data_IF_451904975170
#
_entry.id   IF_451904975170
#
_cell.length_a   1.000
_cell.length_b   1.000
_cell.length_c   1.000
_cell.angle_alpha   90.00
_cell.angle_beta   90.00
_cell.angle_gamma   90.00
#
_symmetry.space_group_name_H-M   'P 1'
#
loop_
_entity.id
_entity.type
_entity.pdbx_description
1 polymer ?
#
# COMPACT_ATOMS: atom_id res chain seq x y z
N UNK A 1 -27.91 -23.09 2.76
CA UNK A 1 -26.90 -22.36 2.92
C UNK A 1 -25.67 -22.48 2.61
N UNK A 2 -25.16 -23.98 2.46
CA UNK A 2 -23.91 -24.67 1.51
C UNK A 2 -24.43 -24.06 -0.01
N UNK A 3 -25.42 -24.49 -0.95
CA UNK A 3 -25.59 -24.01 -1.85
C UNK A 3 -26.03 -22.12 -2.25
N UNK A 4 -26.24 -21.60 -1.37
CA UNK A 4 -26.19 -20.21 -1.50
C UNK A 4 -24.81 -19.34 -0.99
N UNK A 5 -24.10 -19.66 -0.32
CA UNK A 5 -22.27 -19.72 -0.33
C UNK A 5 -21.56 -20.33 -1.77
N UNK A 6 -22.37 -21.42 -2.23
CA UNK A 6 -21.75 -22.18 -3.33
C UNK A 6 -22.39 -20.77 -4.71
N UNK A 7 -23.92 -20.46 -4.52
CA UNK A 7 -23.92 -19.32 -5.28
C UNK A 7 -23.72 -18.26 -5.76
N UNK A 8 -22.78 -17.45 -4.31
CA UNK A 8 -22.61 -16.19 -4.01
C UNK A 8 -21.15 -16.14 -4.10
N UNK A 9 -20.60 -17.34 -4.30
CA UNK A 9 -19.15 -17.63 -4.32
C UNK A 9 -18.31 -17.44 -6.15
N UNK A 10 -19.13 -17.45 -6.80
CA UNK A 10 -18.72 -17.96 -8.37
C UNK A 10 -18.79 -17.03 -9.17
N UNK A 11 -19.22 -15.60 -9.13
CA UNK A 11 -19.28 -14.37 -9.91
C UNK A 11 -19.64 -12.99 -8.85
N UNK A 12 -18.80 -11.80 -8.99
CA UNK A 12 -17.32 -11.83 -9.43
C UNK A 12 -17.05 -10.52 -8.40
N UNK A 13 -15.79 -10.45 -8.60
CA UNK A 13 -15.14 -9.57 -7.99
C UNK A 13 -13.70 -9.55 -8.74
N UNK A 14 -13.59 -10.71 -9.96
CA UNK A 14 -12.44 -11.14 -10.73
C UNK A 14 -12.15 -10.45 -12.14
N UNK A 15 -12.84 -9.32 -12.45
CA UNK A 15 -12.84 -9.32 -13.58
C UNK A 15 -12.44 -7.50 -14.04
N UNK A 16 -12.13 -6.86 -12.88
CA UNK A 16 -11.79 -5.69 -13.22
C UNK A 16 -10.04 -5.19 -12.41
N UNK A 17 -9.99 -4.30 -13.24
CA UNK A 17 -8.31 -4.27 -12.71
C UNK A 17 -8.82 -3.13 -11.91
N UNK A 18 -8.51 -3.43 -10.48
CA UNK A 18 -8.03 -2.79 -9.38
C UNK A 18 -6.95 -2.54 -9.32
N UNK A 19 -6.31 -1.15 -9.31
CA UNK A 19 -5.62 -0.30 -8.82
C UNK A 19 -5.44 -1.01 -7.22
N UNK A 20 -3.57 -1.59 -7.18
CA UNK A 20 -3.19 -1.79 -5.73
C UNK A 20 -2.85 -0.48 -5.48
N UNK A 21 -2.73 0.73 -6.14
CA UNK A 21 -2.68 1.80 -5.56
C UNK A 21 -3.60 2.24 -4.68
N UNK A 22 -3.53 2.99 -3.26
CA UNK A 22 -4.39 3.65 -2.68
C UNK A 22 -4.23 5.37 -2.59
N UNK A 23 -2.59 5.80 -2.90
CA UNK A 23 -2.63 7.01 -2.41
C UNK A 23 -1.25 6.83 -4.08
N UNK A 24 -1.82 8.04 -4.76
CA UNK A 24 -1.01 7.64 -6.24
C UNK A 24 0.87 8.20 -6.16
N UNK A 25 1.24 8.37 -4.89
CA UNK A 25 2.51 8.58 -4.08
C UNK A 25 2.81 8.43 -2.56
N UNK A 26 3.34 7.06 -2.24
CA UNK A 26 3.80 6.79 -1.12
C UNK A 26 4.84 8.14 -0.78
N UNK A 27 6.14 8.06 -1.22
CA UNK A 27 6.90 8.65 -0.93
C UNK A 27 6.17 10.21 -1.17
N UNK A 28 5.81 11.19 -1.87
CA UNK A 28 4.83 12.18 -1.41
C UNK A 28 4.37 12.35 -0.28
N UNK A 29 3.12 11.38 -0.20
CA UNK A 29 2.80 11.53 1.60
C UNK A 29 3.71 11.66 2.38
N UNK A 30 4.29 10.41 2.44
CA UNK A 30 5.33 10.29 3.96
C UNK A 30 6.09 11.40 4.03
N UNK A 31 6.97 11.83 3.10
CA UNK A 31 7.85 12.93 3.04
C UNK A 31 7.04 14.60 3.58
N UNK A 32 5.95 13.94 3.54
CA UNK A 32 5.11 15.69 3.81
C UNK A 32 4.51 15.53 5.30
N UNK A 33 4.19 13.95 5.60
CA UNK A 33 4.08 13.56 6.78
C UNK A 33 4.80 13.38 8.25
N UNK A 34 5.85 13.16 7.53
CA UNK A 34 7.39 12.92 8.37
C UNK A 34 8.13 14.29 8.81
N UNK A 35 7.85 15.19 7.74
CA UNK A 35 8.99 16.39 7.72
C UNK A 35 9.10 16.81 9.46
N UNK A 36 8.26 17.10 9.57
CA UNK A 36 9.04 17.53 11.04
C UNK A 36 9.30 17.09 12.49
N UNK A 37 9.09 15.48 11.72
CA UNK A 37 9.55 14.65 13.28
C UNK A 37 11.06 14.78 13.19
N UNK A 38 11.75 14.83 14.14
CA UNK A 38 12.50 15.22 15.30
C UNK A 38 13.72 14.21 14.62
N UNK A 39 13.25 12.75 14.86
CA UNK A 39 13.94 11.70 14.67
C UNK A 39 14.16 11.44 13.11
N UNK A 40 14.14 11.80 12.44
CA UNK A 40 14.05 11.48 10.91
C UNK A 40 14.79 13.12 10.33
N UNK A 41 15.18 13.89 11.39
CA UNK A 41 16.58 15.40 10.93
C UNK A 41 17.78 14.74 10.96
N UNK A 42 18.77 15.08 9.80
CA UNK A 42 19.76 14.53 10.15
C UNK A 42 20.20 13.05 8.71
N UNK A 43 21.35 12.83 9.01
CA UNK A 43 21.69 12.28 7.41
C UNK A 43 22.59 10.40 7.75
N UNK A 44 22.17 9.45 6.41
CA UNK A 44 22.82 8.30 7.15
C UNK A 44 23.75 7.48 5.64
N UNK A 45 24.50 6.91 6.22
CA UNK A 45 25.45 6.44 5.18
C UNK A 45 24.45 5.50 4.13
N UNK A 46 24.71 5.26 2.80
CA UNK A 46 24.04 4.47 2.15
C UNK A 46 24.71 3.15 2.33
N UNK A 47 24.14 2.37 2.57
CA UNK A 47 24.77 1.04 2.53
C UNK A 47 24.07 0.22 1.14
N UNK A 48 25.03 -0.64 0.77
CA UNK A 48 24.56 -1.64 0.01
C UNK A 48 23.98 -2.75 0.38
N UNK A 49 22.91 -3.62 -0.58
CA UNK A 49 21.89 -4.88 0.47
C UNK A 49 22.90 -5.43 0.70
N UNK A 50 23.88 -6.09 0.26
CA UNK A 50 24.81 -7.04 -0.12
C UNK A 50 25.73 -7.52 1.12
N UNK A 51 25.95 -5.71 1.53
CA UNK A 51 26.63 -5.49 3.11
C UNK A 51 25.96 -5.94 3.67
N UNK A 52 24.96 -5.26 4.25
CA UNK A 52 23.84 -5.58 4.89
C UNK A 52 23.19 -6.90 5.18
N UNK A 53 23.46 -7.90 4.28
CA UNK A 53 22.63 -9.39 4.20
C UNK A 53 24.31 -10.22 4.62
N UNK A 54 25.39 -9.69 4.27
CA UNK A 54 26.39 -10.49 4.63
C UNK A 54 26.64 -10.11 6.41
N UNK A 55 26.29 -9.06 6.66
CA UNK A 55 26.40 -8.54 8.06
C UNK A 55 25.44 -9.43 9.01
N UNK A 56 24.35 -9.43 8.13
CA UNK A 56 23.33 -10.07 9.50
C UNK A 56 23.26 -11.04 8.94
N UNK A 57 23.31 -12.22 7.99
CA UNK A 57 22.76 -13.11 7.45
C UNK A 57 22.55 -13.88 8.33
N UNK A 58 22.89 -14.28 9.81
CA UNK A 58 22.92 -15.25 11.12
C UNK A 58 21.03 -14.81 11.67
N UNK A 59 21.24 -13.48 11.58
CA UNK A 59 20.26 -12.89 12.43
C UNK A 59 19.02 -12.57 11.50
N UNK A 60 19.00 -12.38 10.34
CA UNK A 60 18.11 -12.61 9.35
C UNK A 60 17.62 -13.92 9.15
N UNK A 61 17.99 -14.70 9.53
CA UNK A 61 17.44 -16.47 8.66
C UNK A 61 16.96 -16.43 10.57
N UNK A 62 17.16 -15.92 11.89
CA UNK A 62 16.52 -16.29 12.84
C UNK A 62 15.13 -15.58 12.94
N UNK A 63 15.31 -14.21 12.44
CA UNK A 63 14.62 -13.55 12.38
C UNK A 63 13.02 -13.50 11.54
N UNK A 64 13.23 -14.18 10.46
CA UNK A 64 12.24 -14.61 9.48
C UNK A 64 11.29 -15.84 9.67
N UNK A 65 12.55 -17.13 10.90
CA UNK A 65 12.33 -18.32 11.22
C UNK A 65 10.87 -17.85 12.34
N UNK A 66 11.11 -16.62 13.11
CA UNK A 66 10.28 -16.26 14.46
C UNK A 66 9.09 -16.05 13.25
N UNK A 67 9.40 -15.35 12.19
CA UNK A 67 8.04 -14.38 11.72
C UNK A 67 7.30 -15.52 11.46
N UNK A 68 7.87 -16.22 10.16
CA UNK A 68 6.98 -17.64 9.79
C UNK A 68 6.22 -18.26 10.98
N UNK A 69 6.82 -18.52 12.41
CA UNK A 69 6.06 -19.06 13.46
C UNK A 69 5.04 -18.48 13.72
N UNK A 70 5.37 -16.78 14.24
CA UNK A 70 4.22 -15.70 14.69
C UNK A 70 3.26 -15.78 13.17
N UNK A 71 3.25 -15.84 12.01
CA UNK A 71 2.47 -15.44 10.89
C UNK A 71 1.71 -16.92 10.82
N UNK A 72 2.08 -17.88 11.00
CA UNK A 72 0.99 -19.38 10.93
C UNK A 72 0.20 -19.27 12.15
N UNK A 73 0.71 -18.56 13.37
CA UNK A 73 -0.28 -18.40 14.75
C UNK A 73 -1.51 -17.49 14.28
N UNK A 74 -1.27 -16.47 13.92
CA UNK A 74 -1.43 -15.02 14.44
C UNK A 74 -2.66 -13.81 13.00
N UNK A 75 -2.16 -14.90 12.05
CA UNK A 75 -2.90 -14.32 10.92
C UNK A 75 -3.75 -15.02 9.93
N UNK A 76 -5.04 -14.57 10.18
CA UNK A 76 -6.16 -15.61 9.55
C UNK A 76 -5.68 -15.46 8.18
N UNK A 77 -6.51 -16.87 7.60
CA UNK A 77 -5.79 -17.12 6.35
C UNK A 77 -4.37 -16.97 5.73
N UNK A 78 -3.29 -17.18 6.34
CA UNK A 78 -1.51 -16.79 6.15
C UNK A 78 -1.21 -17.70 5.36
N UNK A 79 -0.92 -17.58 4.11
CA UNK A 79 -0.36 -18.57 3.38
C UNK A 79 0.82 -19.05 3.93
N UNK A 80 1.16 -20.52 4.42
CA UNK A 80 2.22 -21.24 4.85
C UNK A 80 3.57 -20.76 3.74
N UNK A 81 4.76 -20.70 4.39
CA UNK A 81 6.02 -20.10 3.49
C UNK A 81 6.55 -21.59 3.42
N UNK A 82 6.68 -21.92 2.22
CA UNK A 82 7.22 -23.38 2.09
C UNK A 82 8.96 -23.22 2.47
N UNK A 83 9.37 -24.64 3.05
CA UNK A 83 10.68 -24.70 3.58
C UNK A 83 11.29 -24.78 2.69
N UNK A 84 11.24 -24.72 1.47
CA UNK A 84 12.71 -24.67 0.77
C UNK A 84 12.99 -23.22 -0.07
N UNK A 85 11.80 -21.70 0.57
CA UNK A 85 12.14 -21.23 0.88
C UNK A 85 12.61 -20.29 1.94
N UNK A 86 12.76 -21.21 2.74
CA UNK A 86 13.53 -20.92 4.55
C UNK A 86 14.80 -19.97 3.47
N UNK A 87 15.36 -18.75 4.22
CA UNK A 87 16.42 -18.16 4.30
C UNK A 87 17.12 -18.67 4.62
N UNK A 88 18.82 -18.88 4.39
CA UNK A 88 19.53 -19.86 4.90
C UNK A 88 20.58 -18.82 4.67
N UNK A 89 21.45 -18.62 5.84
CA UNK A 89 22.64 -17.61 5.93
C UNK A 89 24.13 -18.09 5.00
N UNK A 90 24.05 -19.49 4.85
CA UNK A 90 24.84 -20.16 4.49
C UNK A 90 24.59 -20.21 2.77
N UNK A 91 23.66 -19.46 2.33
CA UNK A 91 23.40 -19.19 0.90
C UNK A 91 24.56 -18.83 0.23
N UNK A 92 24.54 -19.27 -0.89
CA UNK A 92 25.62 -18.76 -2.12
C UNK A 92 25.72 -17.18 -2.82
N UNK A 93 24.11 -17.58 -2.78
CA UNK A 93 23.08 -16.14 -3.50
C UNK A 93 22.89 -15.22 -2.15
N UNK A 94 23.09 -14.99 -1.23
CA UNK A 94 22.49 -14.27 -0.20
C UNK A 94 20.68 -13.14 -0.48
N UNK A 95 21.27 -12.16 -1.81
CA UNK A 95 20.24 -11.68 -2.50
C UNK A 95 18.96 -12.80 -2.53
N UNK A 96 19.51 -13.57 -3.54
CA UNK A 96 18.02 -13.78 -3.89
C UNK A 96 17.72 -14.71 -2.97
N UNK A 97 18.34 -15.34 -2.02
CA UNK A 97 17.41 -15.96 -0.99
C UNK A 97 16.91 -15.08 -0.38
N UNK A 98 17.26 -13.91 0.11
CA UNK A 98 16.61 -13.16 1.06
C UNK A 98 15.42 -12.38 0.29
N UNK A 99 15.00 -11.84 -1.20
CA UNK A 99 14.00 -12.03 -1.66
C UNK A 99 13.19 -12.89 -2.07
N UNK A 100 13.28 -14.29 -1.81
CA UNK A 100 12.62 -15.37 -1.92
C UNK A 100 11.96 -15.82 -1.19
N UNK A 101 12.94 -15.25 0.50
CA UNK A 101 12.12 -15.63 1.95
C UNK A 101 11.16 -14.85 1.95
N UNK A 102 11.58 -13.59 1.38
CA UNK A 102 10.30 -12.10 1.74
C UNK A 102 9.18 -12.40 1.05
N UNK A 103 9.42 -13.74 -0.73
CA UNK A 103 8.10 -13.72 -0.79
C UNK A 103 7.73 -12.79 -1.46
N UNK A 104 8.48 -12.08 -2.47
CA UNK A 104 8.59 -10.78 -3.38
C UNK A 104 9.08 -11.22 -4.83
N UNK A 105 8.86 -10.45 -5.44
CA UNK A 105 8.80 -10.45 -7.20
C UNK A 105 10.40 -10.71 -7.01
N UNK A 106 11.06 -11.84 -7.77
CA UNK A 106 12.45 -11.91 -8.39
C UNK A 106 13.02 -11.00 -8.90
N UNK A 107 12.38 -10.50 -9.80
CA UNK A 107 12.69 -9.46 -11.07
C UNK A 107 12.47 -7.78 -9.54
N UNK A 108 12.21 -7.48 -8.74
CA UNK A 108 12.54 -6.84 -7.77
C UNK A 108 14.24 -6.02 -8.10
N UNK A 109 14.24 -4.57 -8.25
CA UNK A 109 15.13 -3.94 -8.40
C UNK A 109 16.16 -3.39 -7.67
N UNK A 110 15.33 -3.13 -6.60
CA UNK A 110 16.14 -2.11 -5.32
C UNK A 110 17.19 -1.71 -5.16
N UNK A 111 16.96 -0.86 -6.65
CA UNK A 111 18.03 0.22 -6.84
C UNK A 111 18.23 1.15 -5.54
N UNK A 112 19.55 2.01 -5.90
CA UNK A 112 19.93 2.77 -4.65
C UNK A 112 19.25 3.94 -5.10
N UNK A 113 18.44 4.80 -4.72
CA UNK A 113 17.98 5.75 -5.36
C UNK A 113 17.11 6.64 -4.09
N UNK A 114 17.08 8.17 -4.46
CA UNK A 114 16.22 8.80 -3.75
C UNK A 114 15.17 9.33 -4.71
N UNK A 115 13.80 9.31 -4.17
CA UNK A 115 12.87 10.51 -5.32
C UNK A 115 12.44 11.80 -4.61
N UNK A 116 12.78 12.51 -6.01
CA UNK A 116 12.62 14.10 -5.49
C UNK A 116 10.66 14.25 -5.61
N UNK A 117 10.39 15.16 -4.83
CA UNK A 117 9.10 15.96 -4.84
C UNK A 117 8.75 16.61 -6.04
N UNK A 118 7.26 16.66 -6.62
CA UNK A 118 7.23 17.92 -7.79
C UNK A 118 8.05 19.17 -7.19
N UNK A 119 8.85 19.79 -8.41
CA UNK A 119 8.94 20.89 -8.15
C UNK A 119 10.47 21.16 -7.05
N UNK A 120 11.33 20.23 -7.21
CA UNK A 120 12.41 19.99 -6.07
C UNK A 120 13.39 19.39 -7.04
N UNK A 121 14.88 20.29 -6.19
CA UNK A 121 15.65 20.53 -7.54
C UNK A 121 16.59 19.15 -7.33
N UNK A 122 17.05 18.78 -8.41
CA UNK A 122 17.96 17.36 -8.57
C UNK A 122 19.04 17.96 -8.79
N UNK A 123 19.74 18.93 -9.50
CA UNK A 123 20.94 19.10 -10.29
C UNK A 123 22.18 18.69 -10.19
N UNK A 124 21.86 18.15 -8.53
CA UNK A 124 23.72 17.62 -8.16
C UNK A 124 23.71 16.19 -8.39
N UNK A 125 22.46 15.39 -8.65
CA UNK A 125 22.83 13.75 -8.59
C UNK A 125 22.50 13.29 -9.93
N UNK A 126 22.88 12.14 -10.78
CA UNK A 126 22.72 11.89 -11.73
C UNK A 126 21.44 11.11 -11.66
N UNK A 127 20.11 10.82 -13.04
CA UNK A 127 18.76 10.59 -12.90
C UNK A 127 19.24 9.43 -12.90
N UNK A 128 18.45 8.57 -12.56
CA UNK A 128 18.10 7.13 -12.86
C UNK A 128 16.87 6.55 -13.74
N UNK A 129 17.40 6.07 -14.99
CA UNK A 129 16.11 5.77 -15.61
C UNK A 129 15.06 5.00 -14.90
N UNK A 130 14.21 4.90 -15.28
CA UNK A 130 12.41 4.79 -14.34
C UNK A 130 12.97 3.01 -14.56
N UNK A 131 13.64 2.28 -15.85
CA UNK A 131 13.24 1.19 -16.23
C UNK A 131 14.36 0.39 -14.98
N UNK A 132 15.13 1.09 -14.38
CA UNK A 132 16.14 0.37 -13.31
C UNK A 132 15.59 0.23 -11.82
N UNK A 133 14.01 0.98 -11.92
CA UNK A 133 13.79 0.97 -10.44
C UNK A 133 12.54 0.15 -10.61
N UNK A 134 11.79 0.37 -11.67
CA UNK A 134 10.50 -0.91 -11.77
C UNK A 134 10.48 -1.40 -12.11
N UNK A 135 9.57 -2.89 -12.17
CA UNK A 135 9.76 -4.38 -12.62
C UNK A 135 8.73 -4.25 -13.75
N UNK A 136 7.94 -3.06 -14.12
CA UNK A 136 6.57 -2.90 -14.95
C UNK A 136 7.48 -3.01 -16.68
N UNK A 137 5.88 -3.38 -17.14
CA UNK A 137 6.66 -3.44 -19.22
C UNK A 137 6.07 -2.43 -19.39
N UNK A 138 5.14 -1.29 -18.82
CA UNK A 138 4.46 -0.05 -19.21
C UNK A 138 4.79 0.48 -18.60
N UNK A 139 6.02 1.73 -18.72
CA UNK A 139 6.19 2.81 -17.92
C UNK A 139 5.49 4.01 -17.35
N UNK A 140 4.53 4.00 -18.65
CA UNK A 140 3.61 5.41 -18.79
C UNK A 140 3.70 6.30 -17.79
N UNK A 141 2.29 5.65 -17.19
CA UNK A 141 1.96 6.39 -15.70
C UNK A 141 3.21 6.33 -14.91
N UNK A 142 4.52 5.96 -14.71
CA UNK A 142 4.93 6.51 -13.23
C UNK A 142 6.48 7.38 -14.26
N UNK A 143 5.86 7.60 -16.08
CA UNK A 143 7.11 8.78 -16.31
C UNK A 143 7.42 10.38 -15.81
N UNK A 144 5.91 10.80 -14.74
CA UNK A 144 5.98 11.78 -14.09
C UNK A 144 7.03 11.84 -12.70
N UNK A 145 7.37 10.74 -11.97
CA UNK A 145 8.50 10.98 -10.63
C UNK A 145 9.58 10.75 -11.30
N UNK A 146 10.69 11.47 -10.48
CA UNK A 146 12.65 11.62 -10.94
C UNK A 146 13.31 11.38 -9.84
N UNK A 147 14.01 10.05 -10.07
CA UNK A 147 14.82 9.04 -9.15
C UNK A 147 16.23 9.51 -9.58
N UNK A 148 16.66 9.69 -8.54
CA UNK A 148 17.93 10.53 -8.47
C UNK A 148 19.28 9.02 -8.08
N UNK A 149 20.04 8.51 -8.51
CA UNK A 149 20.87 7.53 -8.07
C UNK A 149 22.10 7.91 -6.71
N UNK A 150 21.90 6.98 -6.15
CA UNK A 150 22.74 6.86 -4.91
C UNK A 150 24.00 6.51 -5.08
N UNK A 151 25.58 6.77 -4.58
CA UNK A 151 26.40 5.99 -4.64
C UNK A 151 26.65 5.59 -3.21
N UNK A 152 27.46 4.47 -3.05
CA UNK A 152 28.04 3.33 -2.01
C UNK A 152 29.03 4.77 -1.07
N UNK A 153 28.10 4.57 0.52
CA UNK A 153 29.09 5.28 1.19
C UNK A 153 28.20 7.08 1.27
N UNK A 154 27.46 7.51 0.14
CA UNK A 154 27.14 8.87 0.03
C UNK A 154 26.41 9.19 1.89
N UNK A 155 26.46 10.28 1.97
CA UNK A 155 25.23 10.48 3.30
C UNK A 155 24.72 11.01 2.01
N UNK A 156 22.92 10.64 2.69
CA UNK A 156 21.40 10.79 2.26
C UNK A 156 20.90 11.18 3.47
N UNK A 157 19.62 12.05 3.31
CA UNK A 157 18.56 12.55 3.97
C UNK A 157 17.92 11.05 4.38
N UNK A 158 17.64 11.47 6.08
CA UNK A 158 17.10 10.31 6.69
C UNK A 158 15.44 10.00 6.45
N UNK A 159 15.08 11.14 5.70
CA UNK A 159 13.65 11.41 5.29
C UNK A 159 13.40 11.33 3.94
N UNK A 160 14.56 11.15 3.25
CA UNK A 160 14.51 10.90 1.69
C UNK A 160 14.58 9.97 1.65
N UNK A 161 15.48 8.84 2.71
CA UNK A 161 15.63 7.05 2.70
C UNK A 161 14.39 6.73 3.01
N UNK A 162 13.83 6.70 4.11
CA UNK A 162 12.34 6.37 4.68
C UNK A 162 11.26 6.85 3.34
N UNK A 163 11.02 8.32 2.92
CA UNK A 163 10.15 8.69 1.83
C UNK A 163 9.84 7.35 0.23
N UNK A 164 11.49 7.74 0.25
CA UNK A 164 11.12 7.56 -1.52
C UNK A 164 11.41 5.79 -0.99
N UNK A 165 11.37 4.88 -0.50
CA UNK A 165 11.55 3.44 0.10
C UNK A 165 10.11 3.31 0.24
N UNK A 166 9.03 4.33 0.76
CA UNK A 166 7.55 4.18 0.85
C UNK A 166 6.98 3.60 -0.68
N UNK A 167 7.67 4.10 -1.92
CA UNK A 167 7.09 3.56 -2.80
C UNK A 167 7.48 2.64 -3.43
N UNK A 168 7.97 1.92 -3.03
CA UNK A 168 8.52 0.73 -3.44
C UNK A 168 8.41 -0.76 -3.45
N UNK A 169 7.25 -1.22 -2.64
CA UNK A 169 6.42 -1.68 -2.76
C UNK A 169 5.00 -1.78 -4.35
N UNK A 170 4.93 -0.80 -4.38
CA UNK A 170 4.11 0.03 -6.03
C UNK A 170 4.87 -0.26 -6.66
N UNK A 171 6.68 -0.70 -6.73
CA UNK A 171 7.38 -0.74 -7.84
C UNK A 171 7.94 -2.28 -8.58
N UNK A 172 7.32 -3.18 -7.75
CA UNK A 172 6.60 -4.35 -8.02
C UNK A 172 7.08 -5.83 -6.92
N UNK A 173 7.10 -5.41 -5.35
CA UNK A 173 7.20 -6.03 -4.77
C UNK A 173 6.27 -7.55 -4.81
N UNK A 174 5.32 -7.04 -4.78
CA UNK A 174 4.23 -8.26 -4.94
C UNK A 174 3.64 -8.37 -6.53
N UNK A 175 4.16 -8.64 -7.21
CA UNK A 175 3.49 -8.61 -8.58
C UNK A 175 3.51 -10.39 -9.33
N UNK A 176 2.87 -11.06 -9.53
CA UNK A 176 3.16 -12.02 -10.23
C UNK A 176 3.42 -13.28 -9.09
N UNK A 177 2.87 -12.87 -7.89
CA UNK A 177 3.21 -13.91 -6.64
C UNK A 177 2.24 -14.91 -6.52
N UNK A 178 1.18 -14.91 -7.11
CA UNK A 178 -0.37 -16.30 -7.21
C UNK A 178 0.44 -17.13 -8.29
N UNK A 179 -0.60 -18.11 -7.97
CA UNK A 179 0.05 -19.99 -8.85
C UNK A 179 -0.53 -19.78 -10.51
N UNK A 180 -1.90 -18.49 -10.63
CA UNK A 180 -2.22 -18.25 -11.66
C UNK A 180 -1.73 -17.16 -12.65
N UNK A 181 -0.52 -16.36 -12.03
CA UNK A 181 0.35 -15.34 -12.11
C UNK A 181 1.09 -15.96 -13.04
N UNK A 182 1.32 -15.24 -14.49
CA UNK A 182 3.09 -15.17 -14.89
C UNK A 182 3.83 -15.24 -14.24
N UNK A 183 4.82 -16.16 -15.07
CA UNK A 183 6.46 -16.55 -14.28
C UNK A 183 6.57 -17.44 -13.38
N UNK A 184 7.43 -18.03 -12.74
CA UNK A 184 7.75 -19.13 -12.01
C UNK A 184 7.28 -19.03 -10.62
N UNK A 185 7.44 -17.51 -9.89
CA UNK A 185 7.53 -17.10 -8.48
C UNK A 185 5.97 -17.53 -8.08
N UNK A 186 5.25 -17.33 -8.69
CA UNK A 186 4.22 -17.48 -7.53
C UNK A 186 3.67 -19.01 -7.83
N UNK A 187 4.09 -20.10 -8.85
CA UNK A 187 4.16 -21.57 -8.51
C UNK A 187 5.10 -21.85 -7.66
N UNK A 188 6.05 -21.52 -7.01
CA UNK A 188 6.92 -21.45 -5.83
C UNK A 188 6.28 -20.45 -4.40
N UNK A 189 5.79 -19.62 -4.10
CA UNK A 189 5.96 -19.30 -2.93
C UNK A 189 4.36 -19.65 -2.37
N UNK A 190 3.77 -20.68 -2.78
CA UNK A 190 2.55 -20.87 -2.01
C UNK A 190 1.50 -20.06 -1.46
N UNK A 191 1.17 -18.68 -2.02
CA UNK A 191 0.14 -18.03 -2.17
C UNK A 191 -1.38 -18.40 -3.06
N UNK A 192 -1.22 -19.19 -3.55
CA UNK A 192 -2.48 -20.01 -4.01
C UNK A 192 -2.75 -18.97 -5.33
N UNK A 193 -3.94 -19.58 -5.80
CA UNK A 193 -4.68 -18.31 -6.85
C UNK A 193 -5.22 -17.15 -6.36
N UNK A 194 -4.65 -16.28 -7.39
CA UNK A 194 -5.14 -14.50 -7.02
C UNK A 194 -6.95 -14.71 -6.53
N UNK A 195 -6.55 -13.62 -5.34
CA UNK A 195 -8.24 -13.87 -4.51
C UNK A 195 -9.20 -12.99 -5.45
N UNK A 196 -8.34 -11.81 -5.55
CA UNK A 196 -9.38 -10.55 -5.79
C UNK A 196 -8.28 -9.81 -7.07
N UNK A 197 -9.27 -8.50 -7.80
CA UNK A 197 -8.34 -7.99 -8.93
C UNK A 197 -8.35 -8.95 -9.92
N UNK A 198 -7.90 -8.01 -11.08
CA UNK A 198 -7.83 -9.04 -12.36
C UNK A 198 -6.52 -9.89 -12.50
N UNK A 199 -6.76 -10.95 -12.60
CA UNK A 199 -5.42 -11.57 -13.20
C UNK A 199 -4.89 -10.94 -14.42
N UNK A 200 -5.13 -10.27 -15.04
CA UNK A 200 -4.82 -10.15 -16.89
C UNK A 200 -4.06 -9.35 -16.75
N UNK A 201 -4.22 -8.55 -15.72
CA UNK A 201 -3.20 -7.34 -15.75
C UNK A 201 -2.16 -7.07 -14.75
N UNK A 202 -0.92 -6.99 -14.51
CA UNK A 202 0.21 -7.50 -14.35
C UNK A 202 -0.13 -6.50 -12.24
N UNK A 203 -0.16 -5.63 -12.54
CA UNK A 203 -0.55 -4.36 -11.84
C UNK A 203 -1.49 -5.39 -10.22
N UNK A 204 -2.45 -5.65 -10.78
CA UNK A 204 -3.57 -6.10 -10.25
C UNK A 204 -3.63 -7.48 -9.46
N UNK A 205 -2.20 -7.91 -9.83
CA UNK A 205 -1.48 -9.09 -8.44
C UNK A 205 -1.22 -8.58 -7.45
N UNK A 206 -0.70 -7.22 -7.04
CA UNK A 206 -0.84 -6.11 -6.08
C UNK A 206 -1.64 -6.55 -4.99
N UNK A 207 -3.25 -6.38 -5.75
CA UNK A 207 -4.12 -5.72 -4.94
C UNK A 207 -4.50 -6.39 -3.52
N UNK A 208 -4.41 -8.01 -3.26
CA UNK A 208 -4.08 -8.50 -2.22
C UNK A 208 -3.60 -8.39 -1.47
N UNK A 209 -2.44 -7.55 -1.58
CA UNK A 209 -1.46 -7.39 -0.25
C UNK A 209 -1.38 -5.65 0.11
N UNK A 210 -2.39 -5.23 -0.57
CA UNK A 210 -2.71 -4.10 -0.23
C UNK A 210 -3.37 -3.28 -0.09
N UNK A 211 -4.81 -4.20 -0.08
CA UNK A 211 -5.87 -4.20 0.44
C UNK A 211 -6.22 -4.62 1.32
N UNK A 212 -6.70 -4.20 2.16
CA UNK A 212 -7.26 -4.76 3.61
C UNK A 212 -9.02 -4.57 3.65
N UNK A 213 -10.27 -5.76 3.42
CA UNK A 213 -11.20 -5.85 3.80
C UNK A 213 -10.92 -6.31 5.13
N UNK A 214 -10.67 -6.45 6.32
CA UNK A 214 -10.53 -6.57 7.59
C UNK A 214 -11.88 -6.76 8.34
N UNK A 215 -12.62 -5.39 8.13
CA UNK A 215 -14.46 -4.96 8.59
C UNK A 215 -15.26 -5.08 7.98
N UNK A 216 -15.64 -5.97 6.79
CA UNK A 216 -16.34 -6.37 6.26
C UNK A 216 -16.96 -7.56 7.34
N UNK A 217 -18.64 -7.41 6.94
CA UNK A 217 -19.61 -8.10 7.81
C UNK A 217 -19.21 -9.31 7.50
N UNK A 218 -19.47 -10.37 8.53
CA UNK A 218 -19.27 -11.75 8.75
C UNK A 218 -20.34 -12.73 7.69
N UNK A 219 -20.89 -11.81 7.34
CA UNK A 219 -22.32 -12.79 6.22
C UNK A 219 -21.40 -12.51 4.98
N UNK A 220 -21.05 -11.58 4.45
CA UNK A 220 -20.21 -11.09 3.41
C UNK A 220 -18.71 -12.09 2.82
N UNK A 221 -18.14 -12.07 4.23
CA UNK A 221 -16.85 -13.54 4.19
C UNK A 221 -17.69 -14.72 3.82
N UNK A 222 -18.94 -15.18 4.35
CA UNK A 222 -19.26 -16.33 4.10
C UNK A 222 -19.86 -16.41 2.67
N UNK A 223 -20.35 -14.89 1.90
CA UNK A 223 -20.27 -15.24 0.71
C UNK A 223 -19.27 -15.07 -0.08
N UNK A 224 -18.22 -14.49 -0.39
CA UNK A 224 -17.20 -14.55 -0.91
C UNK A 224 -15.69 -14.67 0.18
N UNK A 225 -15.76 -15.74 1.06
CA UNK A 225 -14.64 -16.08 1.77
C UNK A 225 -13.06 -15.71 1.37
N UNK A 226 -12.75 -15.84 -0.10
CA UNK A 226 -11.41 -15.13 -0.78
C UNK A 226 -10.97 -13.57 -0.35
N UNK A 227 -12.18 -12.87 -0.33
CA UNK A 227 -11.88 -12.02 0.66
C UNK A 227 -11.03 -11.47 2.30
N UNK A 228 -11.18 -12.65 2.52
CA UNK A 228 -10.12 -12.53 3.39
C UNK A 228 -8.91 -12.98 3.58
N UNK A 229 -8.47 -13.30 2.26
CA UNK A 229 -6.67 -13.43 1.86
C UNK A 229 -6.49 -12.43 1.64
N UNK A 230 -5.99 -11.81 2.32
CA UNK A 230 -5.53 -10.04 2.68
C UNK A 230 -4.12 -10.22 2.97
N UNK A 231 -3.00 -9.58 2.67
CA UNK A 231 -1.43 -9.86 3.04
C UNK A 231 -1.20 -8.35 4.08
N UNK A 232 -1.44 -7.26 3.52
CA UNK A 232 -0.93 -6.06 4.09
C UNK A 232 -0.09 -6.10 5.61
N UNK A 233 -1.53 -6.71 6.46
CA UNK A 233 -1.01 -6.72 7.78
C UNK A 233 0.22 -7.53 8.25
N UNK A 234 -0.04 -9.14 7.44
CA UNK A 234 2.06 -9.26 7.44
C UNK A 234 2.94 -8.41 6.47
N UNK A 235 2.63 -7.80 5.77
CA UNK A 235 4.01 -7.07 5.32
C UNK A 235 4.09 -6.11 6.16
N UNK A 236 3.30 -5.35 6.93
CA UNK A 236 3.75 -4.80 8.08
C UNK A 236 4.58 -5.11 8.92
N UNK A 237 4.04 -6.25 9.20
CA UNK A 237 4.77 -7.13 10.67
C UNK A 237 6.26 -7.69 9.90
N UNK A 238 6.07 -7.93 9.06
CA UNK A 238 7.41 -8.28 7.82
C UNK A 238 9.08 -7.44 8.42
N UNK A 239 7.83 -6.31 7.63
CA UNK A 239 9.18 -5.10 7.31
C UNK A 239 9.39 -4.40 8.53
N UNK A 240 8.43 -4.26 9.26
CA UNK A 240 8.94 -3.39 10.73
C UNK A 240 9.52 -3.99 11.55
N UNK A 241 9.78 -5.63 11.59
CA UNK A 241 10.46 -6.73 12.09
C UNK A 241 12.20 -6.29 11.34
N UNK A 242 12.01 -6.27 9.95
CA UNK A 242 13.02 -5.88 9.41
C UNK A 242 13.89 -4.68 10.04
N UNK A 243 12.95 -4.11 9.84
CA UNK A 243 13.14 -2.59 10.48
C UNK A 243 14.06 -2.73 11.33
N UNK A 244 13.17 -2.68 12.92
CA UNK A 244 14.34 -2.89 14.12
C UNK A 244 15.21 -3.62 13.94
N UNK A 245 15.34 -4.59 13.48
CA UNK A 245 16.54 -5.47 13.31
C UNK A 245 18.05 -4.85 12.53
N UNK A 246 17.84 -3.84 11.84
CA UNK A 246 19.01 -3.04 11.08
C UNK A 246 18.91 -2.18 11.87
N UNK A 247 18.28 -1.20 12.63
CA UNK A 247 18.27 -0.12 13.31
C UNK A 247 19.04 -0.91 14.84
N UNK A 248 18.87 -2.02 15.00
CA UNK A 248 19.23 -2.58 16.72
C UNK A 248 20.79 -2.71 16.57
N UNK A 249 21.05 -3.63 15.30
CA UNK A 249 22.08 -3.22 14.85
C UNK A 249 22.78 -2.37 13.95
N UNK A 250 22.57 -0.92 13.90
CA UNK A 250 24.03 -0.19 13.74
C UNK A 250 23.38 0.49 11.98
N UNK A 251 22.36 -0.91 11.03
CA UNK A 251 22.75 -0.85 9.91
C UNK A 251 21.00 0.85 9.73
N UNK A 252 21.47 1.38 9.73
CA UNK A 252 20.39 2.74 9.84
C UNK A 252 19.60 2.91 8.60
N UNK A 253 20.53 2.59 7.76
CA UNK A 253 20.11 2.75 6.02
C UNK A 253 18.79 2.04 5.75
N UNK A 254 19.27 0.68 6.21
CA UNK A 254 18.12 -0.52 5.30
C UNK A 254 17.26 0.23 6.85
N UNK A 255 17.14 0.28 7.93
CA UNK A 255 16.31 0.65 8.89
C UNK A 255 15.00 0.95 8.58
N UNK A 256 15.22 2.07 7.45
CA UNK A 256 15.22 3.63 7.44
C UNK A 256 13.88 3.00 6.25
N UNK A 257 14.98 2.11 5.51
CA UNK A 257 14.26 1.39 3.71
C UNK A 257 13.25 0.55 4.08
N UNK A 258 13.63 -0.19 5.29
CA UNK A 258 12.62 -1.29 5.05
C UNK A 258 11.17 -0.32 6.00
N UNK A 259 11.46 0.23 6.77
CA UNK A 259 10.44 1.00 7.67
C UNK A 259 9.38 2.04 6.68
N UNK A 260 10.05 2.01 5.76
CA UNK A 260 9.63 2.97 4.55
C UNK A 260 8.45 1.36 4.05
N UNK A 261 9.05 0.70 3.72
CA UNK A 261 8.31 -0.70 3.01
C UNK A 261 7.04 -0.96 3.87
N UNK A 262 7.24 -1.01 4.92
CA UNK A 262 6.52 -1.08 6.47
C UNK A 262 5.42 -0.14 6.05
N UNK A 263 5.81 1.02 5.96
CA UNK A 263 4.65 2.73 5.87
C UNK A 263 3.80 2.21 4.45
N UNK A 264 4.23 1.81 3.76
CA UNK A 264 3.56 1.30 2.31
C UNK A 264 2.29 1.41 2.53
N UNK A 265 2.31 -0.44 3.36
CA UNK A 265 0.83 -1.30 3.56
C UNK A 265 0.31 -0.52 4.58
N UNK A 266 0.73 0.26 5.14
CA UNK A 266 -0.03 1.17 6.57
C UNK A 266 -0.91 1.97 6.07
N UNK A 267 0.12 2.82 4.74
CA UNK A 267 -0.17 3.97 4.25
C UNK A 267 -1.50 3.56 3.49
N UNK A 268 -1.37 2.82 2.83
CA UNK A 268 -2.71 1.54 1.78
C UNK A 268 -3.79 1.65 2.73
N UNK A 269 -3.82 1.36 3.83
CA UNK A 269 -4.94 0.75 4.75
C UNK A 269 -5.89 1.99 5.16
N UNK A 270 -5.38 3.54 5.05
CA UNK A 270 -5.74 4.78 5.33
C UNK A 270 -6.72 4.85 4.27
N UNK A 271 -6.73 4.66 3.19
CA UNK A 271 -7.49 4.75 2.09
C UNK A 271 -9.01 3.99 1.86
N UNK A 272 -9.83 4.18 2.05
CA UNK A 272 -11.23 3.74 1.78
C UNK A 272 -11.74 2.99 1.02
N UNK A 273 -11.37 2.85 -0.33
CA UNK A 273 -11.77 1.82 -1.10
C UNK A 273 -10.72 0.40 -0.84
N UNK A 274 -9.58 0.78 -0.38
CA UNK A 274 -8.65 -0.30 0.39
C UNK A 274 -8.61 -1.24 1.73
N UNK A 275 -10.40 -0.88 2.42
CA UNK A 275 -10.46 -1.20 3.77
C UNK A 275 -11.94 -1.60 3.29
N UNK A 276 -12.83 -1.18 2.70
CA UNK A 276 -14.30 -1.55 1.87
C UNK A 276 -14.50 -1.88 0.47
N UNK A 277 -14.76 -2.70 0.38
CA UNK A 277 -15.13 -3.91 -0.82
C UNK A 277 -16.19 -2.84 -1.93
N UNK A 278 -17.28 -2.42 -1.40
CA UNK A 278 -18.22 -2.21 -2.08
C UNK A 278 -18.89 -0.68 -1.66
N UNK A 279 -18.79 0.27 -1.31
CA UNK A 279 -18.71 1.46 -0.23
C UNK A 279 -20.16 2.05 -1.29
N UNK A 280 -20.96 2.07 -0.13
CA UNK A 280 -22.35 3.07 -0.77
C UNK A 280 -23.47 2.05 -1.40
N UNK A 281 -23.34 0.63 -0.71
CA UNK A 281 -24.06 -0.32 -0.77
C UNK A 281 -24.07 -1.20 0.79
N UNK A 282 -25.72 -1.40 1.18
CA UNK A 282 -26.07 -1.80 2.49
C UNK A 282 -25.82 -3.66 2.33
N UNK A 283 -25.68 -4.29 3.21
CA UNK A 283 -25.71 -5.60 3.57
C UNK A 283 -26.68 -6.31 2.38
N UNK A 284 -27.59 -6.18 2.80
CA UNK A 284 -28.71 -6.47 2.24
C UNK A 284 -28.85 -6.29 1.05
N UNK A 285 -28.96 -5.07 0.24
CA UNK A 285 -28.52 -4.79 -0.89
C UNK A 285 -27.15 -5.73 -1.46
N UNK A 286 -26.47 -5.50 -1.32
CA UNK A 286 -24.90 -6.54 -2.20
C UNK A 286 -25.72 -8.21 -1.87
N UNK A 287 -25.90 -8.49 -0.74
CA UNK A 287 -27.31 -10.03 -0.96
C UNK A 287 -27.97 -10.13 -2.15
N UNK A 288 -28.76 -8.79 -2.57
CA UNK A 288 -29.79 -9.06 -3.24
C UNK A 288 -28.96 -8.98 -4.72
N UNK A 289 -28.07 -8.25 -5.00
CA UNK A 289 -27.21 -8.24 -6.10
C UNK A 289 -26.44 -9.23 -6.71
N UNK A 290 -26.63 -9.97 -5.62
CA UNK A 290 -25.37 -11.30 -5.76
C UNK A 290 -26.28 -12.90 -6.39
N UNK A 291 -27.93 -12.25 -5.65
CA UNK A 291 -28.84 -13.31 -5.58
C UNK A 291 -29.37 -13.34 -7.13
N UNK A 292 -29.58 -11.85 -7.71
CA UNK A 292 -29.93 -11.94 -8.55
C UNK A 292 -28.71 -12.30 -9.79
N UNK A 293 -27.41 -12.18 -9.77
CA UNK A 293 -26.35 -12.32 -10.54
C UNK A 293 -26.26 -14.02 -10.30
N UNK A 294 -26.40 -14.48 -9.50
CA UNK A 294 -26.74 -15.99 -9.10
C UNK A 294 -27.56 -16.59 -10.01
N UNK A 295 -28.90 -15.88 -10.56
CA UNK A 295 -30.07 -16.01 -10.95
C UNK A 295 -30.09 -16.04 -12.81
N UNK A 296 -28.95 -15.69 -13.03
CA UNK A 296 -28.69 -15.20 -14.68
C UNK A 296 -28.48 -14.07 -14.83
N UNK A 297 -29.28 -12.88 -14.05
CA UNK A 297 -29.37 -11.27 -13.98
C UNK A 297 -27.75 -10.93 -13.05
N UNK A 298 -26.68 -10.39 -13.99
CA UNK A 298 -25.70 -10.05 -13.28
C UNK A 298 -25.78 -8.58 -13.53
N UNK A 299 -26.21 -7.54 -14.14
CA UNK A 299 -26.15 -6.36 -14.95
C UNK A 299 -26.49 -5.07 -13.34
N UNK A 300 -26.63 -5.53 -12.42
CA UNK A 300 -26.37 -4.70 -10.99
C UNK A 300 -25.05 -4.88 -10.40
N UNK A 301 -24.71 -6.29 -10.40
CA UNK A 301 -23.27 -6.69 -9.75
C UNK A 301 -22.50 -5.89 -10.75
N UNK A 302 -22.72 -5.53 -12.04
CA UNK A 302 -21.59 -5.13 -12.87
C UNK A 302 -21.63 -3.91 -13.01
N UNK A 303 -22.82 -3.38 -12.92
CA UNK A 303 -22.95 -2.18 -12.43
C UNK A 303 -21.49 -1.40 -11.25
N UNK A 304 -22.04 -2.28 -10.32
CA UNK A 304 -21.50 -1.95 -9.04
C UNK A 304 -20.08 -2.17 -9.14
N UNK A 305 -19.81 -3.16 -9.18
CA UNK A 305 -17.94 -3.41 -9.85
C UNK A 305 -17.38 -2.38 -10.44
N UNK A 306 -18.28 -2.09 -11.65
CA UNK A 306 -17.92 -0.40 -13.00
C UNK A 306 -17.77 1.08 -11.58
N UNK A 307 -18.80 1.06 -10.69
CA UNK A 307 -18.70 2.38 -10.03
C UNK A 307 -17.66 2.35 -9.55
N UNK A 308 -17.47 1.16 -8.63
CA UNK A 308 -15.94 1.09 -7.83
C UNK A 308 -14.93 1.61 -8.31
N UNK A 309 -14.46 0.82 -9.29
CA UNK A 309 -13.68 0.99 -10.25
C UNK A 309 -13.23 2.34 -10.70
N UNK A 310 -14.47 2.86 -11.48
CA UNK A 310 -14.38 4.39 -12.53
C UNK A 310 -14.20 5.35 -10.67
N UNK A 311 -14.93 4.84 -9.68
CA UNK A 311 -14.55 6.36 -8.58
C UNK A 311 -13.23 6.02 -8.00
N UNK A 312 -12.94 5.01 -7.68
CA UNK A 312 -11.59 4.67 -7.08
C UNK A 312 -10.35 5.20 -8.16
N UNK A 313 -10.39 4.62 -9.05
CA UNK A 313 -9.52 5.57 -10.53
C UNK A 313 -9.74 6.89 -10.28
N UNK A 314 -11.01 7.32 -10.63
CA UNK A 314 -11.29 8.89 -10.59
C UNK A 314 -10.66 9.87 -9.72
N UNK A 315 -10.55 9.17 -7.79
CA UNK A 315 -10.70 10.04 -7.15
C UNK A 315 -8.75 9.97 -7.15
N UNK A 316 -7.94 8.96 -7.17
CA UNK A 316 -7.14 8.66 -7.42
C UNK A 316 -5.74 9.44 -8.44
N UNK A 317 -6.52 9.91 -9.36
CA UNK A 317 -6.34 10.46 -10.43
C UNK A 317 -6.24 12.09 -10.09
N UNK A 318 -7.45 12.56 -9.25
CA UNK A 318 -7.54 13.58 -8.86
C UNK A 318 -6.55 13.74 -8.14
N UNK A 319 -6.42 13.42 -6.88
CA UNK A 319 -5.45 13.42 -5.70
C UNK A 319 -4.25 13.47 -6.38
N UNK A 320 -3.77 12.80 -7.69
CA UNK A 320 -2.20 13.03 -7.78
C UNK A 320 -2.39 14.08 -8.86
N UNK A 321 -3.16 14.56 -9.80
CA UNK A 321 -2.94 15.85 -9.97
C UNK A 321 -2.85 17.15 -9.29
N UNK A 322 -3.94 17.23 -7.88
CA UNK A 322 -4.18 18.17 -7.15
C UNK A 322 -2.89 18.46 -6.69
N UNK A 323 -2.38 17.66 -6.05
CA UNK A 323 -1.03 17.09 -5.22
C UNK A 323 0.20 17.77 -5.45
N UNK A 324 0.37 17.40 -7.57
CA UNK A 324 1.67 17.80 -8.29
C UNK A 324 1.18 19.45 -8.49
N UNK A 325 0.17 19.87 -8.72
CA UNK A 325 0.17 21.27 -9.05
C UNK A 325 0.15 21.74 -7.73
N UNK A 326 -0.07 21.89 -6.90
CA UNK A 326 0.50 22.56 -5.13
C UNK A 326 1.74 22.76 -5.17
N UNK A 327 2.48 21.40 -4.97
CA UNK A 327 4.16 21.50 -4.78
C UNK A 327 4.36 22.14 -5.68
N UNK A 328 4.49 22.10 -6.94
CA UNK A 328 4.93 22.90 -8.21
C UNK A 328 4.87 23.75 -7.72
N UNK A 329 3.49 24.92 -7.70
CA UNK A 329 3.46 26.25 -7.27
C UNK A 329 3.82 26.40 -6.21
N UNK A 330 4.65 26.16 -5.26
CA UNK A 330 5.41 26.24 -3.90
C UNK A 330 3.51 26.65 -3.07
N UNK A 331 2.45 26.10 -2.92
CA UNK A 331 1.44 26.65 -2.03
C UNK A 331 1.48 25.37 -1.06
N UNK A 332 2.06 25.77 -0.40
CA UNK A 332 3.01 24.90 1.26
C UNK A 332 1.56 25.16 1.89
N UNK A 333 1.01 25.90 1.95
CA UNK A 333 -0.19 26.42 2.99
C UNK A 333 -1.27 26.01 2.43
N UNK A 334 -1.36 25.12 1.31
CA UNK A 334 -2.99 24.93 1.16
C UNK A 334 -3.09 23.66 1.99
N UNK A 335 -4.73 23.70 2.60
CA UNK A 335 -5.16 22.89 3.42
C UNK A 335 -4.40 21.24 3.20
N UNK A 336 -4.72 20.69 1.98
CA UNK A 336 -4.33 19.65 1.27
C UNK A 336 -2.93 19.31 1.90
N UNK A 337 -1.69 20.46 1.03
CA UNK A 337 -0.28 19.84 1.63
C UNK A 337 -0.24 20.40 3.30
N UNK A 338 -1.35 21.35 3.83
CA UNK A 338 -0.80 21.71 5.20
C UNK A 338 -1.66 20.44 6.58
N UNK A 339 -2.26 19.40 5.98
CA UNK A 339 -3.19 18.32 6.51
C UNK A 339 -2.30 17.52 7.02
N UNK A 340 -1.07 17.45 6.36
CA UNK A 340 0.01 15.92 6.00
C UNK A 340 0.92 16.45 7.96
N UNK A 341 1.21 17.42 8.08
CA UNK A 341 2.11 18.53 9.27
C UNK A 341 1.47 18.44 10.76
N UNK A 342 -0.78 18.50 10.54
CA UNK A 342 -1.51 18.70 11.93
C UNK A 342 -1.70 17.19 12.69
N UNK A 343 -1.37 17.59 13.68
CA UNK A 343 -1.60 16.56 14.62
C UNK A 343 -3.25 16.28 14.58
N UNK A 344 -3.68 14.94 14.87
CA UNK A 344 -4.90 14.79 15.28
C UNK A 344 -5.80 15.46 15.90
N UNK A 345 -6.96 15.29 16.29
CA UNK A 345 -7.68 15.81 17.34
C UNK A 345 -7.92 14.99 18.55
N UNK A 346 -7.64 14.10 18.47
CA UNK A 346 -7.56 13.27 19.68
C UNK A 346 -6.05 12.35 19.73
N UNK A 347 -5.48 11.85 20.49
CA UNK A 347 -4.31 10.44 20.23
C UNK A 347 -4.80 9.35 19.83
N UNK A 348 -4.20 8.65 18.91
CA UNK A 348 -4.58 7.46 18.73
C UNK A 348 -3.44 6.41 19.67
N UNK A 349 -4.12 5.35 19.99
CA UNK A 349 -4.15 3.79 20.56
C UNK A 349 -2.36 3.98 20.25
N UNK A 350 -1.34 3.36 21.34
CA UNK A 350 -0.16 3.00 20.78
C UNK A 350 0.10 1.96 19.60
N UNK A 351 1.29 2.32 18.92
CA UNK A 351 1.00 1.52 17.44
C UNK A 351 1.65 0.35 17.88
N UNK A 352 0.79 -1.18 17.62
CA UNK A 352 1.24 -2.23 18.12
C UNK A 352 1.32 -3.39 17.40
N UNK A 353 1.45 -4.96 17.22
CA UNK A 353 1.27 -5.41 15.60
C UNK A 353 -0.39 -5.45 15.29
N UNK A 354 -1.69 -5.34 16.00
CA UNK A 354 -3.00 -5.61 15.88
C UNK A 354 -3.01 -3.89 15.22
N UNK A 355 -2.52 -2.93 15.37
CA UNK A 355 -2.82 -1.66 15.01
C UNK A 355 -3.15 -1.27 13.94
N UNK A 356 -2.49 -1.83 12.99
CA UNK A 356 -2.77 -1.50 11.00
C UNK A 356 -4.24 -2.10 11.41
N UNK A 357 -4.84 -3.39 11.51
CA UNK A 357 -6.44 -4.23 11.31
C UNK A 357 -6.98 -2.91 12.16
N UNK A 358 -6.82 -2.73 13.42
CA UNK A 358 -7.95 -2.36 14.44
C UNK A 358 -8.17 -0.74 14.49
N UNK A 359 -7.31 -0.14 13.85
CA UNK A 359 -7.48 1.02 13.85
C UNK A 359 -7.24 1.67 12.73
N UNK A 360 -6.43 1.69 11.91
CA UNK A 360 -6.45 2.03 10.78
C UNK A 360 -7.11 1.86 9.50
N UNK A 361 -7.49 0.47 9.77
CA UNK A 361 -8.48 0.05 8.30
C UNK A 361 -9.58 0.37 8.82
N UNK A 362 -9.77 0.11 10.24
CA UNK A 362 -11.37 -0.06 11.18
C UNK A 362 -11.98 1.58 10.53
N UNK A 363 -10.95 2.63 10.79
CA UNK A 363 -11.20 3.82 10.33
C UNK A 363 -11.28 4.70 9.03
N UNK A 364 -10.64 3.61 8.16
CA UNK A 364 -10.74 4.05 7.15
C UNK A 364 -11.94 3.14 6.30
N UNK A 365 -12.56 1.93 6.55
CA UNK A 365 -13.84 1.25 6.43
C UNK A 365 -14.75 2.04 6.81
N UNK A 366 -14.85 2.80 8.30
CA UNK A 366 -16.33 3.74 9.04
C UNK A 366 -16.01 4.85 8.07
N UNK A 367 -15.53 5.39 6.95
CA UNK A 367 -15.32 6.35 6.17
C UNK A 367 -15.88 6.30 4.37
N UNK A 368 -15.63 5.31 4.18
CA UNK A 368 -15.39 4.52 3.11
C UNK A 368 -17.11 4.95 2.21
N UNK A 369 -18.19 4.72 2.77
CA UNK A 369 -19.32 5.06 1.88
C UNK A 369 -19.54 6.74 2.23
N UNK A 370 -19.19 7.32 3.34
CA UNK A 370 -19.54 8.79 3.13
C UNK A 370 -18.31 9.65 1.62
N UNK A 371 -17.17 8.52 1.68
CA UNK A 371 -15.98 9.20 0.55
C UNK A 371 -16.83 8.40 -0.81
N UNK A 372 -17.30 7.47 -1.17
CA UNK A 372 -17.64 7.12 -1.88
C UNK A 372 -19.21 7.85 -2.71
N UNK A 373 -19.71 8.03 -1.81
CA UNK A 373 -20.94 9.37 -1.72
C UNK A 373 -20.58 10.45 -2.60
N UNK A 374 -19.41 11.54 -2.34
CA UNK A 374 -18.70 12.47 -2.20
C UNK A 374 -18.28 12.37 -4.09
N UNK A 375 -17.39 11.23 -4.06
CA UNK A 375 -17.10 11.20 -5.21
C UNK A 375 -17.87 10.87 -6.53
N UNK A 376 -18.81 10.10 -5.79
CA UNK A 376 -20.68 9.94 -6.91
C UNK A 376 -20.97 11.41 -7.08
N UNK A 377 -21.02 11.73 -6.46
CA UNK A 377 -21.88 13.76 -6.49
C UNK A 377 -21.02 14.42 -7.11
N UNK A 378 -19.83 14.41 -7.18
CA UNK A 378 -18.45 15.07 -7.73
C UNK A 378 -18.60 14.46 -9.64
N UNK A 379 -18.48 13.59 -9.90
CA UNK A 379 -18.59 13.18 -10.87
C UNK A 379 -19.82 13.54 -11.25
N UNK A 380 -21.13 13.25 -10.84
CA UNK A 380 -22.28 13.88 -11.66
C UNK A 380 -22.31 15.11 -11.83
N UNK A 381 -21.69 15.99 -10.64
CA UNK A 381 -21.32 17.83 -11.04
C UNK A 381 -20.56 18.22 -12.28
N UNK A 382 -19.61 17.28 -12.77
CA UNK A 382 -19.05 17.52 -14.21
C UNK A 382 -19.47 17.74 -15.40
N UNK A 383 -19.30 18.72 -16.34
CA UNK A 383 -20.15 18.72 -17.50
C UNK A 383 -19.51 17.14 -18.08
N UNK A 384 -20.54 16.74 -18.86
CA UNK A 384 -19.81 15.73 -20.16
C UNK A 384 -19.16 16.05 -20.53
N UNK A 385 -17.79 15.13 -20.37
CA UNK A 385 -16.62 15.29 -21.69
C UNK A 385 -17.13 15.76 -23.20
N UNK A 386 -17.02 16.54 -23.98
CA UNK A 386 -17.36 16.09 -24.95
C UNK A 386 -16.79 15.04 -26.21
N UNK A 387 -17.33 14.28 -26.69
CA UNK A 387 -16.38 13.40 -27.33
C UNK A 387 -15.16 14.11 -28.61
N UNK A 388 -13.97 14.09 -28.34
CA UNK A 388 -12.85 15.16 -29.18
C UNK A 388 -11.67 15.03 -29.66
N UNK A 389 -11.30 13.96 -30.13
CA UNK A 389 -9.45 14.49 -30.36
C UNK A 389 -9.57 15.38 -30.79
N UNK A 390 -9.68 16.54 -31.02
CA UNK A 390 -9.85 18.20 -31.25
C UNK A 390 -9.40 19.09 -30.43
N UNK A 391 -8.66 18.89 -28.97
CA UNK A 391 -8.54 19.55 -27.94
C UNK A 391 -7.04 19.05 -27.67
N UNK A 392 -5.89 19.23 -28.32
CA UNK A 392 -5.16 18.45 -28.44
C UNK A 392 -4.93 18.74 -27.14
N UNK A 393 -4.15 17.08 -26.95
CA UNK A 393 -3.46 16.40 -25.81
C UNK A 393 -2.87 17.43 -24.62
N UNK A 394 -4.33 18.75 -24.03
CA UNK A 394 -3.85 18.58 -22.57
C UNK A 394 -5.05 18.41 -21.89
N UNK A 395 -4.59 17.20 -21.05
CA UNK A 395 -5.78 16.59 -20.09
C UNK A 395 -6.28 17.71 -19.78
N UNK A 396 -7.64 18.23 -19.47
CA UNK A 396 -8.67 19.28 -18.97
C UNK A 396 -7.98 18.75 -17.43
N UNK A 397 -7.45 20.05 -16.61
CA UNK A 397 -6.55 19.83 -15.13
C UNK A 397 -8.13 19.77 -14.19
N UNK A 398 -8.06 18.65 -13.41
CA UNK A 398 -9.21 18.48 -12.20
C UNK A 398 -9.25 20.03 -11.97
N UNK A 399 -10.78 20.53 -11.77
CA UNK A 399 -11.32 21.73 -10.99
C UNK A 399 -11.48 21.27 -9.42
N UNK A 400 -10.59 21.76 -8.78
CA UNK A 400 -10.79 22.07 -7.10
C UNK A 400 -12.51 21.62 -6.66
N UNK A 401 -12.56 20.72 -5.96
CA UNK A 401 -13.94 20.54 -5.45
C UNK A 401 -13.95 20.71 -3.78
N UNK A 402 -14.91 21.63 -3.73
CA UNK A 402 -14.26 21.80 -1.84
C UNK A 402 -14.57 20.84 -0.94
N UNK A 403 -15.84 19.94 -1.46
CA UNK A 403 -16.22 18.99 -0.14
C UNK A 403 -15.32 17.88 -0.35
N UNK A 404 -14.83 17.36 -1.49
CA UNK A 404 -14.11 16.68 -1.72
C UNK A 404 -12.99 16.65 -0.93
N UNK A 405 -11.84 18.07 -1.48
CA UNK A 405 -10.80 18.52 -0.62
C UNK A 405 -11.17 18.18 1.31
N UNK A 406 -12.12 18.74 1.36
CA UNK A 406 -12.38 18.96 2.69
C UNK A 406 -12.17 16.79 3.13
N UNK A 407 -12.90 16.25 2.65
CA UNK A 407 -12.92 15.22 3.21
C UNK A 407 -10.95 14.52 2.97
N UNK A 408 -10.37 14.65 1.81
CA UNK A 408 -9.16 14.50 1.33
C UNK A 408 -8.13 15.34 2.39
N UNK A 409 -8.67 16.12 3.04
CA UNK A 409 -8.00 16.90 4.49
C UNK A 409 -8.24 15.85 5.85
N UNK A 410 -9.20 15.52 5.80
CA UNK A 410 -9.19 14.50 6.73
C UNK A 410 -8.85 12.91 6.56
N UNK A 411 -8.48 12.68 5.34
CA UNK A 411 -7.89 11.32 5.18
C UNK A 411 -6.46 11.28 5.22
N UNK A 412 -5.49 12.78 4.95
CA UNK A 412 -4.69 12.81 4.78
C UNK A 412 -3.71 13.04 6.64
N UNK A 413 -4.77 14.00 7.08
CA UNK A 413 -4.58 14.02 8.41
C UNK A 413 -4.25 12.26 9.14
N UNK A 414 -5.18 11.62 9.39
CA UNK A 414 -4.72 10.17 9.40
C UNK A 414 -4.08 9.49 8.96
N UNK A 415 -3.35 9.75 7.53
CA UNK A 415 -2.92 9.28 6.78
C UNK A 415 -1.08 9.47 7.67
N UNK A 416 -1.14 10.99 7.92
CA UNK A 416 0.13 11.45 8.42
C UNK A 416 0.18 11.48 9.86
N UNK A 417 -0.82 10.81 10.75
CA UNK A 417 -0.55 10.36 12.44
C UNK A 417 -0.73 8.77 12.16
N UNK A 418 -1.06 8.42 11.38
CA UNK A 418 -0.70 6.55 11.46
C UNK A 418 0.97 6.19 11.03
N UNK A 419 1.39 6.63 10.35
CA UNK A 419 3.05 6.98 9.50
C UNK A 419 3.49 7.47 11.00
N UNK A 420 3.38 8.72 11.48
CA UNK A 420 4.42 8.92 12.63
C UNK A 420 4.28 7.75 13.50
N UNK A 421 3.43 7.48 14.05
CA UNK A 421 2.88 6.42 14.90
C UNK A 421 3.72 5.23 14.44
N UNK A 422 3.65 5.15 13.74
CA UNK A 422 4.25 3.61 12.43
C UNK A 422 5.99 4.18 13.33
N UNK A 423 6.70 5.11 12.78
CA UNK A 423 7.98 5.49 12.80
C UNK A 423 8.33 5.89 14.30
N UNK A 424 7.47 6.54 14.63
CA UNK A 424 7.86 6.38 16.79
C UNK A 424 8.12 5.46 17.55
N UNK A 425 7.20 4.65 16.96
CA UNK A 425 7.03 2.82 17.36
C UNK A 425 8.57 2.05 17.26
N UNK A 426 8.79 2.37 16.16
CA UNK A 426 9.76 1.54 14.87
C UNK A 426 11.28 1.89 16.18
N UNK A 427 11.33 3.31 16.22
CA UNK A 427 12.75 3.63 16.78
C UNK A 427 12.78 3.98 18.30
N UNK A 428 11.70 3.70 18.74
CA UNK A 428 11.87 3.95 20.53
C UNK A 428 12.92 2.67 21.16
N UNK A 429 12.45 1.51 20.06
CA UNK A 429 13.53 0.09 20.61
C UNK A 429 12.51 -0.76 21.46
N UNK A 430 11.43 -0.37 21.77
CA UNK A 430 10.29 -1.32 22.50
C UNK A 430 9.96 -2.58 21.73
N UNK A 431 9.53 -3.74 22.40
CA UNK A 431 9.07 -4.70 21.45
C UNK A 431 7.17 -4.30 21.67
N UNK A 432 7.12 -4.67 20.30
CA UNK A 432 6.10 -3.95 19.66
C UNK A 432 4.75 -5.14 19.98
N UNK A 433 4.29 -5.39 21.06
CA UNK A 433 3.27 -6.22 21.79
C UNK A 433 1.94 -6.24 20.82
N UNK A 434 1.24 -7.21 21.24
CA UNK A 434 -0.34 -7.23 20.61
C UNK A 434 -0.97 -6.17 21.51
N UNK A 435 -2.39 -5.85 21.27
CA UNK A 435 -3.14 -5.69 21.67
C UNK A 435 -3.74 -6.26 22.62
N UNK A 436 -4.10 -6.63 23.85
CA UNK A 436 -4.74 -7.17 24.87
C UNK A 436 -6.25 -7.58 24.61
N UNK A 437 -6.96 -8.58 24.42
CA UNK A 437 -8.21 -8.45 23.68
C UNK A 437 -9.02 -8.32 24.92
N UNK A 438 -10.17 -7.10 23.93
CA UNK A 438 -11.15 -6.40 25.10
C UNK A 438 -10.55 -4.83 25.52
N UNK A 439 -9.72 -4.24 24.79
CA UNK A 439 -9.23 -3.30 24.60
C UNK A 439 -10.73 -2.22 23.53
N UNK A 440 -11.95 -1.82 23.96
CA UNK A 440 -12.79 -1.56 23.70
C UNK A 440 -12.43 0.15 22.96
N UNK A 441 -12.78 0.54 21.88
CA UNK A 441 -12.72 1.77 21.21
C UNK A 441 -13.65 2.88 22.21
N UNK A 442 -13.22 3.37 22.43
CA UNK A 442 -14.32 4.87 23.19
C UNK A 442 -14.76 5.62 22.35
N UNK A 443 -15.87 5.80 21.96
CA UNK A 443 -16.75 6.25 20.29
C UNK A 443 -15.77 7.66 20.39
#
# INVERSE_FOLDING_TARGET
MKYLAALLSACCLVAWPLSGWAWSNHALGSQLALRQLPELQGQVRYEALEDFLVAQAGLIEQLLDEQEAFAREHFPDYPVRPDELRFSAAAADLRGAFIQALRVNPEVRLAPFVQLLPGQDGAQRQRLPIEKVLVFRKLGPWSHWQYLQLNPGEAVDVLQVLSSAADEPDYGHDINLFSDNPGAAGARYNFGEQPFGDARFEYSSQAPFHIGYYHEGEIIFQAAPYLRRTLPHWRIYQYTGLARLAFTRGHDYWGYRFLGWALHYLQDLTQPYHAKTVPGFSTPELILIALKAAAGYPEQREGAIARVADRHTAIEEYQLERMQQLLQAGESQHPLLRAYSEAPAQPYLPFSVDYPVQVVAAESHATADRFDQLIGDWLARQPEQAPGFSAGNQLSRSQADPLLEQLLVELFRRFAAHSRAAVQASLSGGTVERLAPGSELVD
#
